data_IF_520607588279
#
_entry.id   IF_520607588279
#
_cell.length_a   1.000
_cell.length_b   1.000
_cell.length_c   1.000
_cell.angle_alpha   90.00
_cell.angle_beta   90.00
_cell.angle_gamma   90.00
#
_symmetry.space_group_name_H-M   'P 1'
#
loop_
_entity.id
_entity.type
_entity.pdbx_description
1 polymer ?
#
# COMPACT_ATOMS: atom_id res chain seq x y z
N UNK A 1 0.92 -104.29 12.32
CA UNK A 1 1.06 -103.53 11.71
C UNK A 1 -0.14 -102.33 11.10
N UNK A 2 -0.32 -100.99 12.18
CA UNK A 2 0.62 -99.76 11.87
C UNK A 2 0.83 -99.42 13.39
N UNK A 3 1.66 -98.13 12.71
CA UNK A 3 2.47 -97.34 13.63
C UNK A 3 1.36 -96.25 14.68
N UNK A 4 2.04 -96.06 16.00
CA UNK A 4 1.60 -94.73 16.61
C UNK A 4 2.43 -94.06 16.75
N UNK A 5 2.41 -92.72 15.68
CA UNK A 5 3.15 -91.47 16.53
C UNK A 5 3.27 -90.96 17.51
N UNK A 6 4.12 -89.89 17.98
CA UNK A 6 4.15 -89.51 19.30
C UNK A 6 3.95 -87.94 18.70
N UNK A 7 2.54 -87.49 19.68
CA UNK A 7 2.09 -86.51 19.35
C UNK A 7 3.25 -85.29 20.52
N UNK A 8 3.43 -84.49 19.38
CA UNK A 8 4.46 -84.02 20.47
C UNK A 8 3.75 -82.51 21.12
N UNK A 9 3.56 -82.57 22.03
CA UNK A 9 2.99 -80.94 22.72
C UNK A 9 3.84 -80.12 22.84
N UNK A 10 3.47 -78.96 22.17
CA UNK A 10 4.05 -77.46 21.78
C UNK A 10 3.54 -76.96 23.47
N UNK A 11 5.06 -77.05 24.29
CA UNK A 11 4.74 -76.26 25.61
C UNK A 11 4.14 -74.72 25.90
N UNK A 12 3.72 -73.70 25.50
CA UNK A 12 3.65 -72.31 26.06
C UNK A 12 4.48 -71.74 26.50
N UNK A 13 5.41 -71.11 25.42
CA UNK A 13 6.29 -69.89 26.62
C UNK A 13 5.87 -68.90 27.54
N UNK A 14 6.04 -68.82 28.90
CA UNK A 14 5.62 -67.74 29.82
C UNK A 14 5.46 -66.28 29.35
N UNK A 15 4.51 -65.90 29.05
CA UNK A 15 4.35 -64.47 28.91
C UNK A 15 5.06 -63.26 29.55
N UNK A 16 6.35 -62.78 28.68
CA UNK A 16 6.78 -61.34 29.35
C UNK A 16 6.33 -61.28 29.80
N UNK A 17 6.22 -60.57 31.15
CA UNK A 17 5.54 -59.06 31.71
C UNK A 17 5.85 -58.04 31.13
N UNK A 18 4.99 -56.92 30.41
CA UNK A 18 5.30 -56.04 29.94
C UNK A 18 4.93 -55.36 30.93
N UNK A 19 6.55 -54.68 31.45
CA UNK A 19 6.47 -53.33 32.48
C UNK A 19 6.11 -52.23 32.12
N UNK A 20 5.35 -51.23 33.15
CA UNK A 20 4.52 -50.63 32.82
C UNK A 20 5.31 -49.29 31.87
N UNK A 21 6.69 -49.46 32.03
CA UNK A 21 7.46 -48.04 31.60
C UNK A 21 6.93 -47.49 30.49
N UNK A 22 6.78 -48.74 29.07
CA UNK A 22 5.64 -48.17 28.18
C UNK A 22 4.83 -47.09 27.92
N UNK A 23 3.56 -47.24 29.42
CA UNK A 23 2.93 -45.95 29.54
C UNK A 23 3.40 -44.71 29.92
N UNK A 24 4.36 -44.53 30.74
CA UNK A 24 5.64 -43.50 30.92
C UNK A 24 6.22 -43.16 30.05
N UNK A 25 6.33 -43.73 28.77
CA UNK A 25 7.47 -43.17 27.81
C UNK A 25 6.36 -42.67 26.53
N UNK A 26 5.31 -43.27 26.67
CA UNK A 26 3.99 -42.92 25.88
C UNK A 26 3.32 -41.46 26.27
N UNK A 27 3.38 -41.57 27.21
CA UNK A 27 3.30 -40.16 28.18
C UNK A 27 3.84 -38.87 27.57
N UNK A 28 5.02 -39.41 28.32
CA UNK A 28 6.18 -38.63 27.55
C UNK A 28 5.99 -38.06 26.30
N UNK A 29 6.08 -38.94 25.22
CA UNK A 29 5.83 -38.36 24.10
C UNK A 29 4.84 -37.72 23.47
N UNK A 30 3.98 -37.92 24.08
CA UNK A 30 2.55 -36.99 24.01
C UNK A 30 2.58 -36.04 24.50
N UNK A 31 3.17 -35.81 25.69
CA UNK A 31 3.61 -34.15 26.19
C UNK A 31 3.98 -33.30 25.50
N UNK A 32 5.21 -34.21 24.80
CA UNK A 32 6.43 -33.47 24.33
C UNK A 32 5.70 -33.01 22.63
N UNK A 33 4.96 -33.64 22.13
CA UNK A 33 4.17 -33.74 20.82
C UNK A 33 3.10 -32.74 21.24
N UNK A 34 2.87 -32.65 22.57
CA UNK A 34 1.70 -30.95 22.94
C UNK A 34 2.15 -29.98 22.83
N UNK A 35 3.59 -30.02 23.46
CA UNK A 35 4.70 -28.92 23.26
C UNK A 35 5.09 -28.01 22.22
N UNK A 36 5.25 -29.30 21.65
CA UNK A 36 5.38 -28.75 20.30
C UNK A 36 4.59 -28.15 19.10
N UNK A 37 3.27 -29.00 19.37
CA UNK A 37 2.19 -28.49 18.62
C UNK A 37 1.88 -26.73 19.31
N UNK A 38 1.76 -26.46 20.61
CA UNK A 38 1.72 -25.41 20.60
C UNK A 38 2.82 -24.32 20.17
N UNK A 39 4.19 -24.42 20.32
CA UNK A 39 5.06 -23.90 19.53
C UNK A 39 4.81 -23.40 18.51
N UNK A 40 4.56 -24.52 17.34
CA UNK A 40 3.79 -24.50 15.85
C UNK A 40 3.04 -23.36 15.60
N UNK A 41 1.67 -23.70 16.78
CA UNK A 41 0.57 -22.73 16.53
C UNK A 41 0.72 -21.53 16.08
N UNK A 42 1.61 -21.36 17.97
CA UNK A 42 2.06 -19.88 17.98
C UNK A 42 2.89 -19.01 16.53
N UNK A 43 3.89 -20.12 16.27
CA UNK A 43 4.64 -19.75 14.76
C UNK A 43 3.55 -19.61 13.66
N UNK A 44 2.69 -20.18 13.90
CA UNK A 44 1.77 -20.07 12.14
C UNK A 44 1.06 -18.89 12.51
N UNK A 45 0.76 -18.94 13.94
CA UNK A 45 -0.19 -17.49 13.90
C UNK A 45 0.97 -15.42 13.94
N UNK A 46 2.33 -15.65 14.40
CA UNK A 46 3.25 -14.48 13.79
C UNK A 46 3.03 -14.95 12.80
N UNK A 47 3.19 -15.82 11.62
CA UNK A 47 3.52 -15.86 10.43
C UNK A 47 2.01 -15.01 9.23
N UNK A 48 1.36 -15.44 9.94
CA UNK A 48 -0.15 -14.79 9.22
C UNK A 48 -0.31 -13.60 9.35
N UNK A 49 -0.19 -12.85 10.85
CA UNK A 49 0.12 -11.63 11.27
C UNK A 49 1.04 -10.69 10.33
N UNK A 50 2.12 -11.02 9.92
CA UNK A 50 3.50 -10.86 9.05
C UNK A 50 3.17 -10.63 7.69
N UNK A 51 2.04 -11.95 7.42
CA UNK A 51 1.70 -11.61 5.60
C UNK A 51 0.78 -10.76 5.46
N UNK A 52 -0.03 -10.55 6.94
CA UNK A 52 -1.17 -9.87 6.73
C UNK A 52 -0.80 -7.93 6.38
N UNK A 53 0.19 -7.93 7.37
CA UNK A 53 0.90 -6.66 7.03
C UNK A 53 1.18 -6.09 6.09
N UNK A 54 2.41 -7.16 5.74
CA UNK A 54 2.86 -6.86 4.06
C UNK A 54 1.47 -6.76 2.93
N UNK A 55 0.81 -7.57 3.40
CA UNK A 55 -0.41 -7.34 2.42
C UNK A 55 -1.05 -6.40 2.23
N UNK A 56 -1.02 -5.49 3.57
CA UNK A 56 -1.77 -4.29 3.76
C UNK A 56 -0.55 -3.04 2.69
N UNK A 57 0.69 -3.15 3.37
CA UNK A 57 1.49 -2.60 2.74
C UNK A 57 1.54 -2.22 0.89
N UNK A 58 1.29 -3.85 0.45
CA UNK A 58 0.99 -3.61 -0.66
C UNK A 58 -0.40 -3.13 -1.24
N UNK A 59 -1.15 -3.46 -0.43
CA UNK A 59 -1.97 -2.58 -1.49
C UNK A 59 -2.44 -0.98 -1.17
N UNK A 60 -2.02 -1.02 0.10
CA UNK A 60 -1.79 0.61 0.27
C UNK A 60 -0.86 1.60 -0.85
N UNK A 61 0.57 0.56 -1.26
CA UNK A 61 1.24 0.70 -2.12
C UNK A 61 0.03 1.15 -3.68
N UNK A 62 -0.37 0.21 -4.20
CA UNK A 62 -0.92 -0.21 -5.24
C UNK A 62 -2.23 0.76 -5.37
N UNK A 63 -2.73 1.03 -4.18
CA UNK A 63 -3.78 2.15 -4.12
C UNK A 63 -3.36 3.51 -4.54
N UNK A 64 -2.40 3.83 -3.86
CA UNK A 64 -1.50 5.01 -4.20
C UNK A 64 -1.12 5.83 -5.43
N UNK A 65 -0.58 4.26 -5.88
CA UNK A 65 -0.50 4.76 -7.57
C UNK A 65 -2.01 5.27 -8.57
N UNK A 66 -2.97 4.35 -8.06
CA UNK A 66 -4.04 4.65 -8.61
C UNK A 66 -4.53 5.86 -8.19
N UNK A 67 -4.44 6.69 -7.21
CA UNK A 67 -4.54 8.12 -7.02
C UNK A 67 -3.69 9.00 -7.42
N UNK A 68 -2.75 8.73 -7.54
CA UNK A 68 -1.23 9.51 -8.44
C UNK A 68 -2.05 9.58 -9.88
N UNK A 69 -2.48 8.51 -10.64
CA UNK A 69 -2.79 8.58 -11.60
C UNK A 69 -4.55 9.18 -12.34
N UNK A 70 -5.08 8.92 -10.71
CA UNK A 70 -6.63 9.92 -10.99
C UNK A 70 -6.27 11.54 -10.53
N UNK A 71 -4.99 11.78 -9.48
CA UNK A 71 -4.85 13.09 -9.86
C UNK A 71 -4.41 13.57 -11.15
N UNK A 72 -3.63 13.19 -11.56
CA UNK A 72 -3.19 13.39 -12.98
C UNK A 72 -3.93 13.41 -14.07
N UNK A 73 -5.01 12.61 -14.15
CA UNK A 73 -6.09 12.67 -15.15
C UNK A 73 -6.92 13.79 -14.66
N UNK A 74 -7.24 14.15 -13.51
CA UNK A 74 -7.78 15.17 -13.00
C UNK A 74 -7.42 16.46 -13.58
N UNK A 75 -5.67 17.12 -13.26
CA UNK A 75 -5.61 17.98 -13.61
C UNK A 75 -5.39 18.05 -15.26
N UNK A 76 -4.64 17.18 -15.87
CA UNK A 76 -4.81 17.45 -17.51
C UNK A 76 -6.55 17.57 -18.52
N UNK A 77 -7.06 16.87 -17.30
CA UNK A 77 -8.28 17.13 -18.29
C UNK A 77 -9.56 18.12 -17.72
N UNK A 78 -8.98 19.25 -16.73
CA UNK A 78 -9.52 20.54 -16.20
C UNK A 78 -9.11 21.56 -16.89
N UNK A 79 -10.51 22.36 -17.03
CA UNK A 79 -10.21 23.83 -17.99
C UNK A 79 -10.07 24.33 -16.58
N UNK A 80 -9.66 24.37 -15.38
CA UNK A 80 -9.38 25.72 -14.57
C UNK A 80 -8.03 26.28 -14.81
N UNK A 81 -8.16 27.79 -14.05
CA UNK A 81 -6.52 28.06 -14.47
C UNK A 81 -5.79 27.67 -13.60
N UNK A 82 -4.54 27.23 -13.58
CA UNK A 82 -3.90 26.66 -13.52
C UNK A 82 -2.27 27.73 -12.96
N UNK A 83 -2.73 29.15 -12.82
CA UNK A 83 -2.08 30.28 -11.96
C UNK A 83 -2.72 30.54 -10.84
N UNK A 84 -3.74 30.00 -10.48
CA UNK A 84 -4.38 29.45 -8.97
C UNK A 84 -4.21 28.90 -8.24
N UNK A 85 -4.56 28.71 -7.13
CA UNK A 85 -4.63 27.35 -5.99
C UNK A 85 -6.52 27.09 -6.59
N UNK A 86 -6.43 26.02 -6.43
CA UNK A 86 -7.69 25.46 -6.80
C UNK A 86 -8.29 24.14 -5.62
N UNK A 87 -9.39 24.77 -5.21
CA UNK A 87 -9.21 23.86 -3.70
C UNK A 87 -10.09 22.47 -4.56
N UNK A 88 -11.30 22.88 -5.40
CA UNK A 88 -11.75 21.90 -5.89
C UNK A 88 -11.27 20.43 -6.77
N UNK A 89 -9.57 20.58 -6.99
CA UNK A 89 -8.71 20.19 -7.90
C UNK A 89 -7.59 19.30 -6.84
N UNK A 90 -7.64 19.87 -5.24
CA UNK A 90 -6.74 19.82 -4.37
C UNK A 90 -5.48 20.10 -5.03
N UNK A 91 -5.55 21.25 -5.51
CA UNK A 91 -4.17 22.03 -6.56
C UNK A 91 -4.02 23.17 -6.01
N UNK A 92 -2.42 23.38 -5.29
CA UNK A 92 -2.01 24.40 -5.26
C UNK A 92 -0.81 25.15 -6.40
N UNK A 93 -1.49 26.50 -6.74
CA UNK A 93 -0.13 27.11 -8.05
C UNK A 93 1.06 27.44 -7.16
N UNK A 94 1.66 27.10 -5.97
CA UNK A 94 2.84 27.58 -5.07
C UNK A 94 2.60 26.36 -4.76
N UNK A 95 4.59 25.51 -4.64
CA UNK A 95 4.96 24.82 -3.94
C UNK A 95 4.66 24.76 -2.16
N UNK A 96 3.82 24.12 -1.41
CA UNK A 96 3.32 23.90 -0.70
C UNK A 96 4.50 23.53 0.58
N UNK A 97 4.82 24.36 1.56
CA UNK A 97 5.65 23.98 2.51
C UNK A 97 5.70 22.12 3.20
N UNK A 98 6.66 21.98 3.40
CA UNK A 98 6.99 20.61 3.58
C UNK A 98 7.61 20.47 5.43
N UNK A 99 7.32 19.02 5.83
CA UNK A 99 7.58 19.15 6.51
C UNK A 99 9.60 18.63 6.72
N UNK A 100 10.23 18.25 7.62
CA UNK A 100 11.89 18.04 7.43
C UNK A 100 11.54 16.76 6.62
N UNK A 101 10.69 15.54 6.38
CA UNK A 101 10.68 14.34 5.54
C UNK A 101 9.81 15.55 3.79
N UNK A 102 10.49 16.23 3.65
CA UNK A 102 9.88 16.76 2.72
C UNK A 102 8.06 16.43 2.33
N UNK A 103 7.08 16.15 3.26
CA UNK A 103 6.10 15.84 3.20
C UNK A 103 5.09 17.21 2.98
N UNK A 104 3.96 17.45 2.41
CA UNK A 104 2.91 18.92 2.11
C UNK A 104 2.30 18.98 3.81
N UNK A 105 2.75 20.09 4.80
CA UNK A 105 1.89 20.02 6.14
C UNK A 105 0.73 19.96 5.91
N UNK A 106 -0.05 20.23 4.65
CA UNK A 106 -1.43 19.88 4.08
C UNK A 106 -1.94 18.67 4.44
N UNK A 107 -1.13 17.62 4.41
CA UNK A 107 -1.23 15.91 4.59
C UNK A 107 -1.00 15.76 6.25
N UNK A 108 -0.26 16.74 6.70
CA UNK A 108 -0.33 15.72 8.31
C UNK A 108 -0.73 16.04 9.00
N UNK A 109 -2.16 17.01 8.75
CA UNK A 109 -3.21 17.16 9.97
C UNK A 109 -4.26 15.64 10.31
N UNK A 110 -4.70 15.94 11.42
CA UNK A 110 -5.86 15.16 11.95
C UNK A 110 -6.78 15.00 11.48
N UNK A 111 -7.66 16.16 10.78
CA UNK A 111 -9.04 16.67 10.11
C UNK A 111 -8.36 16.40 8.37
N UNK A 112 -8.00 15.71 7.81
CA UNK A 112 -7.82 15.56 6.35
C UNK A 112 -8.72 15.63 5.38
N UNK A 113 -10.15 16.23 5.91
CA UNK A 113 -10.93 16.36 4.86
C UNK A 113 -10.96 17.61 4.04
N UNK A 114 -10.29 18.37 4.39
CA UNK A 114 -9.55 20.12 3.93
C UNK A 114 -8.51 19.63 3.29
N UNK A 115 -7.65 18.58 3.35
CA UNK A 115 -6.53 18.62 2.59
C UNK A 115 -5.68 19.61 3.41
N UNK A 116 -5.61 20.68 4.56
CA UNK A 116 -5.06 21.49 5.13
C UNK A 116 -5.50 22.50 3.98
N UNK A 117 -7.20 22.56 3.70
CA UNK A 117 -7.66 24.09 3.11
C UNK A 117 -7.64 24.06 1.93
N UNK A 118 -6.56 22.98 1.24
CA UNK A 118 -6.17 23.04 -0.24
C UNK A 118 -7.16 21.94 -0.80
N UNK A 119 -8.11 21.31 -0.27
CA UNK A 119 -9.12 20.63 -1.16
C UNK A 119 -10.36 20.19 -0.08
N UNK A 120 -11.35 20.09 -0.98
CA UNK A 120 -12.39 19.72 -0.39
C UNK A 120 -12.93 18.29 0.21
N UNK A 121 -13.80 18.26 1.24
CA UNK A 121 -14.26 16.63 1.27
C UNK A 121 -14.61 15.52 0.42
N UNK A 122 -15.20 16.02 -0.42
CA UNK A 122 -15.44 15.23 -2.01
C UNK A 122 -14.58 14.63 -2.74
N UNK A 123 -12.92 15.30 -2.56
CA UNK A 123 -11.59 14.80 -3.25
C UNK A 123 -10.69 13.61 -1.94
N UNK A 124 -11.68 13.35 -1.42
CA UNK A 124 -10.94 12.04 -0.17
C UNK A 124 -11.64 11.19 -0.78
N UNK A 125 -10.32 10.16 -1.69
CA UNK A 125 -10.86 9.01 -2.00
C UNK A 125 -11.07 7.91 -0.66
N UNK A 126 -12.14 7.83 -0.10
CA UNK A 126 -12.26 6.99 0.60
C UNK A 126 -12.81 5.45 0.36
N UNK A 127 -11.86 4.70 0.06
CA UNK A 127 -12.06 3.24 -0.06
C UNK A 127 -13.00 2.30 0.82
N UNK A 128 -12.93 2.47 1.85
CA UNK A 128 -13.58 1.67 3.22
C UNK A 128 -15.30 2.13 2.61
N UNK A 129 -15.48 2.58 1.87
CA UNK A 129 -17.09 3.07 1.45
C UNK A 129 -17.26 2.06 0.08
N UNK A 130 -16.34 1.94 -0.48
CA UNK A 130 -16.79 1.46 -2.08
C UNK A 130 -16.82 -0.13 -1.96
N UNK A 131 -18.14 -0.45 -1.96
CA UNK A 131 -19.00 -1.49 -2.08
C UNK A 131 -18.38 -1.38 -4.28
N UNK A 132 -18.22 -2.94 -4.64
CA UNK A 132 -17.83 -2.32 -6.21
C UNK A 132 -19.29 -2.17 -6.52
N UNK A 133 -19.26 -1.15 -6.87
CA UNK A 133 -20.41 -0.58 -8.22
C UNK A 133 -19.89 0.80 -9.13
N UNK A 134 -19.29 0.30 -10.41
CA UNK A 134 -18.91 0.85 -11.28
C UNK A 134 -19.67 2.06 -11.18
N UNK A 135 -19.63 3.07 -11.00
CA UNK A 135 -20.25 4.39 -11.57
C UNK A 135 -19.88 5.54 -10.54
N UNK A 136 -18.84 5.40 -10.80
CA UNK A 136 -17.76 7.07 -10.77
C UNK A 136 -16.77 7.19 -12.03
N UNK A 137 -17.02 8.19 -12.91
CA UNK A 137 -15.92 8.19 -13.56
C UNK A 137 -14.84 9.10 -13.06
N UNK A 138 -14.61 8.95 -11.50
CA UNK A 138 -13.39 8.91 -11.17
C UNK A 138 -12.91 8.19 -10.84
N UNK A 139 -12.04 7.19 -11.20
CA UNK A 139 -10.86 6.21 -10.31
C UNK A 139 -10.90 5.18 -9.74
N UNK A 140 -12.31 5.62 -9.17
CA UNK A 140 -12.59 4.19 -7.85
C UNK A 140 -13.41 3.06 -8.74
N UNK A 141 -12.45 2.29 -9.37
CA UNK A 141 -12.61 1.08 -9.72
C UNK A 141 -12.41 -0.57 -8.99
N UNK A 142 -13.52 -0.23 -8.17
CA UNK A 142 -13.49 -1.60 -7.10
C UNK A 142 -12.58 -2.43 -6.80
N UNK A 143 -12.34 -1.85 -5.34
CA UNK A 143 -10.76 -2.32 -4.73
C UNK A 143 -10.99 -2.71 -3.19
N UNK A 144 -10.18 -3.37 -2.25
CA UNK A 144 -10.56 -3.78 -1.17
C UNK A 144 -10.91 -3.13 0.30
N UNK A 145 -11.67 -3.22 0.62
CA UNK A 145 -12.36 -2.06 1.89
C UNK A 145 -10.94 -2.15 2.93
N UNK A 146 -11.49 -0.54 3.56
CA UNK A 146 -10.69 -0.08 4.90
C UNK A 146 -9.61 0.81 4.65
N UNK A 147 -9.23 1.31 3.11
CA UNK A 147 -8.14 2.49 3.55
C UNK A 147 -8.73 3.66 2.94
N UNK A 148 -8.46 4.91 3.18
CA UNK A 148 -8.60 6.10 3.47
C UNK A 148 -7.39 6.86 2.73
N UNK A 149 -7.44 7.56 1.32
CA UNK A 149 -6.54 8.44 0.47
C UNK A 149 -6.57 9.67 0.29
N UNK A 150 -6.00 10.78 0.69
CA UNK A 150 -5.88 11.71 0.54
C UNK A 150 -4.35 12.13 -0.64
N UNK A 151 -4.85 13.11 -1.14
CA UNK A 151 -3.84 13.70 -2.46
C UNK A 151 -4.17 15.28 -2.17
N UNK A 152 -2.72 15.62 -2.54
CA UNK A 152 -3.04 17.16 -2.83
C UNK A 152 -1.58 17.17 -4.06
N UNK A 153 -2.14 17.87 -4.77
CA UNK A 153 -0.73 18.50 -6.18
C UNK A 153 -0.50 20.17 -5.86
N UNK A 154 0.72 19.77 -6.00
CA UNK A 154 1.48 21.18 -6.00
C UNK A 154 1.89 21.71 -7.12
N UNK A 155 2.16 22.73 -7.85
CA UNK A 155 3.30 23.07 -8.61
C UNK A 155 4.44 23.89 -8.07
N UNK A 156 5.68 23.16 -8.76
CA UNK A 156 6.54 23.29 -7.82
C UNK A 156 7.39 24.64 -8.74
N UNK A 157 6.86 26.03 -8.13
CA UNK A 157 7.09 26.89 -8.18
C UNK A 157 6.82 27.69 -6.75
N UNK A 158 8.02 28.83 -7.28
CA UNK A 158 7.88 29.76 -5.44
C UNK A 158 6.72 30.18 -4.94
N UNK A 159 5.92 31.05 -5.96
CA UNK A 159 4.67 31.65 -5.61
C UNK A 159 3.47 31.58 -6.93
N UNK A 160 2.44 31.50 -6.83
CA UNK A 160 1.35 31.47 -8.09
C UNK A 160 1.61 32.71 -8.86
N UNK A 161 0.56 32.32 -10.08
CA UNK A 161 0.26 33.06 -11.02
C UNK A 161 1.39 32.53 -12.29
N UNK A 162 1.88 33.01 -13.49
CA UNK A 162 2.07 32.74 -14.22
C UNK A 162 3.23 32.36 -14.12
N UNK A 163 3.64 31.47 -15.23
CA UNK A 163 5.12 30.63 -15.09
C UNK A 163 5.80 31.13 -15.64
N UNK A 164 6.94 31.04 -14.71
CA UNK A 164 8.69 32.00 -15.07
C UNK A 164 9.70 30.20 -14.59
N UNK A 165 10.67 30.53 -15.62
CA UNK A 165 11.66 29.82 -15.25
C UNK A 165 12.66 30.26 -14.18
N UNK A 166 12.21 31.32 -13.85
CA UNK A 166 13.26 32.02 -12.73
C UNK A 166 12.47 31.63 -11.28
N UNK A 167 11.07 31.33 -11.20
CA UNK A 167 10.09 30.98 -10.01
C UNK A 167 9.86 29.86 -10.03
N UNK A 168 9.80 28.95 -10.95
CA UNK A 168 9.00 27.59 -11.18
C UNK A 168 10.35 26.78 -11.64
N UNK A 169 9.97 25.02 -10.84
CA UNK A 169 11.12 24.50 -11.97
C UNK A 169 10.22 23.58 -12.97
N UNK A 170 11.20 24.09 -13.86
CA UNK A 170 10.33 23.64 -15.13
C UNK A 170 11.52 22.67 -15.69
N UNK A 171 10.24 21.72 -16.12
CA UNK A 171 11.46 20.85 -17.47
C UNK A 171 11.05 21.62 -18.97
N UNK A 172 12.41 20.60 -19.58
CA UNK A 172 12.64 21.27 -20.81
C UNK A 172 12.16 19.94 -21.52
N UNK A 173 12.19 20.08 -22.99
CA UNK A 173 12.18 19.25 -24.13
C UNK A 173 12.92 19.53 -25.07
N UNK A 174 13.50 19.11 -24.91
CA UNK A 174 14.90 19.38 -26.23
C UNK A 174 14.61 19.30 -27.44
N UNK A 175 13.96 20.06 -28.05
CA UNK A 175 13.55 19.81 -29.71
C UNK A 175 14.57 19.28 -30.48
N UNK A 176 14.56 18.30 -30.69
CA UNK A 176 16.25 17.66 -31.41
C UNK A 176 16.29 18.22 -33.11
N UNK A 177 16.58 19.50 -32.54
CA UNK A 177 17.13 20.29 -34.13
C UNK A 177 18.19 21.71 -33.95
N UNK A 178 19.32 21.43 -34.17
CA UNK A 178 20.51 22.62 -34.16
C UNK A 178 19.82 24.15 -34.29
N UNK A 179 20.79 24.68 -33.43
CA UNK A 179 20.44 26.04 -33.51
C UNK A 179 20.47 27.04 -34.40
N UNK A 180 19.57 27.24 -35.57
CA UNK A 180 19.55 28.09 -36.64
C UNK A 180 18.54 28.63 -36.33
N UNK A 181 18.34 30.29 -36.86
CA UNK A 181 17.66 31.41 -36.70
C UNK A 181 16.51 30.75 -37.50
N UNK A 182 15.34 30.93 -36.38
CA UNK A 182 14.00 30.09 -36.91
C UNK A 182 13.72 28.77 -36.19
N UNK A 183 14.54 28.45 -35.50
CA UNK A 183 14.58 27.03 -34.45
C UNK A 183 13.19 27.36 -33.77
N UNK A 184 12.50 25.96 -33.33
CA UNK A 184 11.45 25.72 -32.79
C UNK A 184 11.71 26.27 -31.12
N UNK A 185 10.92 27.47 -30.63
CA UNK A 185 11.18 27.85 -29.13
C UNK A 185 11.42 26.83 -28.10
N UNK A 186 12.29 26.59 -27.40
CA UNK A 186 12.01 25.02 -25.86
C UNK A 186 10.94 25.73 -25.38
N UNK A 187 9.87 25.22 -25.00
CA UNK A 187 8.76 24.68 -24.61
C UNK A 187 8.71 24.58 -23.18
N UNK A 188 9.56 25.50 -21.91
CA UNK A 188 9.36 25.34 -20.81
C UNK A 188 7.97 25.02 -20.13
N UNK A 189 8.16 24.17 -19.38
CA UNK A 189 6.98 23.15 -19.19
C UNK A 189 6.58 23.42 -17.29
N UNK A 190 5.82 23.44 -16.42
CA UNK A 190 6.12 23.71 -15.01
C UNK A 190 5.61 22.05 -14.25
N UNK A 191 6.84 22.00 -13.46
CA UNK A 191 6.45 20.53 -12.72
C UNK A 191 6.07 20.44 -11.61
N UNK A 192 4.96 19.26 -11.84
CA UNK A 192 3.93 19.39 -10.59
C UNK A 192 4.40 18.40 -10.11
N UNK A 193 4.10 18.08 -8.47
CA UNK A 193 4.33 17.15 -7.00
C UNK A 193 3.05 16.29 -6.73
N UNK A 194 2.61 15.52 -7.00
CA UNK A 194 1.43 15.02 -6.45
C UNK A 194 1.79 14.17 -5.06
N UNK A 195 1.57 14.54 -3.84
CA UNK A 195 2.02 14.17 -2.82
C UNK A 195 0.11 12.80 -2.41
N UNK A 196 0.42 11.47 -2.06
CA UNK A 196 -0.53 11.18 -1.58
C UNK A 196 -0.62 10.61 -0.21
N UNK A 197 -0.90 10.97 0.89
CA UNK A 197 -1.31 9.97 1.69
C UNK A 197 -2.65 9.15 2.10
N UNK A 198 -2.12 7.69 2.58
CA UNK A 198 -2.71 6.44 2.39
C UNK A 198 -2.93 6.15 4.05
N UNK A 199 -4.35 6.03 4.70
CA UNK A 199 -4.18 5.94 6.41
C UNK A 199 -4.81 4.41 5.90
N UNK A 200 -4.47 3.50 6.56
CA UNK A 200 -5.38 1.94 6.77
C UNK A 200 -5.40 1.78 8.26
N UNK A 201 -5.38 0.53 8.13
CA UNK A 201 -6.00 0.28 9.45
C UNK A 201 -5.10 -0.03 10.54
N UNK A 202 -5.45 0.35 11.94
CA UNK A 202 -4.65 0.78 13.48
C UNK A 202 -4.06 1.79 12.68
N UNK A 203 -4.62 3.07 12.10
CA UNK A 203 -4.11 4.33 12.64
C UNK A 203 -2.75 4.41 11.53
N UNK A 204 -2.58 3.14 10.89
CA UNK A 204 -1.36 3.25 10.15
C UNK A 204 -0.82 4.51 8.59
N UNK A 205 0.11 5.38 8.43
CA UNK A 205 -0.38 6.25 7.35
C UNK A 205 1.29 5.84 6.85
N UNK A 206 1.08 5.93 5.31
CA UNK A 206 2.10 5.72 4.44
C UNK A 206 1.70 6.97 3.32
N UNK A 207 2.96 7.71 3.28
CA UNK A 207 2.97 8.83 2.01
C UNK A 207 3.96 8.18 0.66
N UNK A 208 3.22 8.62 -0.53
CA UNK A 208 4.21 8.06 -1.73
C UNK A 208 3.92 9.68 -2.61
N UNK A 209 4.93 9.86 -2.77
CA UNK A 209 5.21 11.35 -4.10
C UNK A 209 5.71 11.00 -5.64
N UNK A 210 5.01 11.41 -6.18
CA UNK A 210 5.53 11.66 -7.46
C UNK A 210 5.38 12.97 -8.33
N UNK A 211 6.44 12.94 -9.10
CA UNK A 211 6.81 14.47 -9.99
C UNK A 211 6.20 14.47 -11.53
N UNK A 212 5.58 15.34 -12.13
CA UNK A 212 5.20 14.78 -13.24
C UNK A 212 5.17 16.40 -14.53
N UNK A 213 5.57 16.28 -15.28
CA UNK A 213 5.49 17.53 -16.19
C UNK A 213 4.23 16.99 -17.61
N UNK A 214 3.29 17.84 -17.70
CA UNK A 214 2.80 18.10 -18.50
C UNK A 214 2.88 18.52 -19.86
#
# INVERSE_FOLDING_TARGET
MPTLFPTATMQPSPPHRERGVIMVIALITLAIMMIGAVAAMRSMNASLVNAGNLGFKRDMANQAERAIRAAMSALNTSSADLTASQTALNYSAAMLPTSVESIPTALLGTAPSTVGGYGVASNVIDLSTSTATASSTSAAAAVPLNLKLYYVVDRLCQSAGEMSSDTCLTSSSLTQGGKKVGGLTEESKPVYRVTVRVDGPRDAQSFYQATFSN
#
